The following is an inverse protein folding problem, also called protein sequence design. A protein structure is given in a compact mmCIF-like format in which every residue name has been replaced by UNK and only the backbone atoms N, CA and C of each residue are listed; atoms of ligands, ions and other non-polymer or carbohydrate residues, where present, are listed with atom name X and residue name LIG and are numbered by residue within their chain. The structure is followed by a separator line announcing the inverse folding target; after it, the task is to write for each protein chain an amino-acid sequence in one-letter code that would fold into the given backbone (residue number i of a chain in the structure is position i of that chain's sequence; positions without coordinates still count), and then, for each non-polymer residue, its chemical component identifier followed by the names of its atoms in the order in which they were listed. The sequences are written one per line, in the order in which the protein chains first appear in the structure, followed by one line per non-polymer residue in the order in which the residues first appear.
data_IF_202190749106
#
_entry.id   IF_202190749106
#
_cell.length_a   1.000
_cell.length_b   1.000
_cell.length_c   1.000
_cell.angle_alpha   90.00
_cell.angle_beta   90.00
_cell.angle_gamma   90.00
#
_symmetry.space_group_name_H-M   'P 1'
#
loop_
_entity.id
_entity.type
_entity.pdbx_description
1 polymer ?
#
# COMPACT_ATOMS: atom_id res chain seq x y z
N UNK A 1 -6.15 -16.15 -3.79
CA UNK A 1 -5.21 -14.76 -3.66
C UNK A 1 -4.52 -15.02 -2.85
N UNK A 2 -4.75 -15.43 -1.25
CA UNK A 2 -3.82 -15.40 -0.51
C UNK A 2 -2.78 -16.14 -0.52
N UNK A 3 -3.13 -17.73 -0.94
CA UNK A 3 -1.65 -18.49 -0.33
C UNK A 3 -1.00 -17.97 -1.88
N UNK A 4 -1.18 -17.67 -3.37
CA UNK A 4 -0.14 -17.18 -3.72
C UNK A 4 0.97 -16.15 -3.65
N UNK A 5 -0.31 -15.40 -3.00
CA UNK A 5 0.85 -13.66 -2.15
C UNK A 5 1.57 -14.22 -1.21
N UNK A 6 1.44 -15.29 -0.09
CA UNK A 6 2.27 -15.79 0.82
C UNK A 6 3.55 -16.50 0.40
N UNK A 7 2.95 -17.67 -0.63
CA UNK A 7 4.08 -18.46 -1.25
C UNK A 7 5.27 -17.82 -1.96
N UNK A 8 4.74 -17.04 -2.94
CA UNK A 8 5.26 -15.59 -3.56
C UNK A 8 6.51 -15.04 -2.59
N UNK A 9 5.81 -14.17 -1.71
CA UNK A 9 6.85 -13.97 -0.73
C UNK A 9 8.01 -14.99 -0.42
N UNK A 10 7.55 -15.85 0.25
CA UNK A 10 8.29 -16.93 0.85
C UNK A 10 9.60 -16.99 -0.60
N UNK A 11 8.96 -17.57 -1.46
CA UNK A 11 9.74 -17.89 -2.68
C UNK A 11 10.97 -17.15 -3.02
N UNK A 12 10.38 -15.91 -3.37
CA UNK A 12 11.34 -14.46 -3.53
C UNK A 12 12.72 -14.52 -2.90
N UNK A 13 12.27 -14.60 -0.96
CA UNK A 13 13.36 -14.83 -0.37
C UNK A 13 14.08 -15.81 0.04
N UNK A 14 13.54 -16.81 0.22
CA UNK A 14 14.23 -17.94 -0.34
C UNK A 14 15.18 -18.67 -1.87
N UNK A 15 14.86 -18.09 -3.20
CA UNK A 15 15.45 -17.66 -4.49
C UNK A 15 16.76 -16.64 -3.84
N UNK A 16 16.91 -15.50 -3.04
CA UNK A 16 17.43 -14.45 -3.02
C UNK A 16 18.36 -15.13 -2.34
N UNK A 17 17.69 -15.76 -1.32
CA UNK A 17 19.04 -16.32 -0.16
C UNK A 17 19.98 -17.44 -0.86
N UNK A 18 19.29 -18.44 -2.06
CA UNK A 18 20.24 -19.18 -2.28
C UNK A 18 21.29 -18.56 -3.35
N UNK A 19 20.65 -17.75 -4.05
CA UNK A 19 21.56 -16.82 -4.90
C UNK A 19 22.57 -16.25 -4.80
N UNK A 20 22.85 -15.94 -3.27
CA UNK A 20 24.37 -15.54 -2.53
C UNK A 20 25.02 -14.35 -3.00
N UNK A 21 24.18 -13.67 -3.93
CA UNK A 21 24.64 -12.49 -4.86
C UNK A 21 23.40 -11.49 -4.56
N UNK A 22 22.22 -11.39 -3.47
CA UNK A 22 21.59 -10.69 -3.68
C UNK A 22 21.67 -9.89 -1.94
N UNK A 23 21.92 -8.93 -2.11
CA UNK A 23 22.53 -7.69 -1.20
C UNK A 23 21.42 -7.35 -0.16
N UNK A 24 19.71 -7.35 -1.06
CA UNK A 24 19.10 -6.75 0.12
C UNK A 24 17.40 -7.03 -1.07
N UNK A 25 16.63 -7.30 -0.37
CA UNK A 25 15.45 -7.84 -1.01
C UNK A 25 14.27 -6.32 -0.65
N UNK A 26 13.86 -5.81 -1.43
CA UNK A 26 12.96 -4.42 -1.39
C UNK A 26 11.19 -4.88 -1.93
N UNK A 27 10.40 -5.38 -0.06
CA UNK A 27 9.15 -5.76 -0.78
C UNK A 27 8.18 -4.58 -0.64
N UNK A 28 7.37 -4.63 -1.79
CA UNK A 28 6.25 -3.46 -1.94
C UNK A 28 5.31 -4.41 -0.77
N UNK A 29 4.79 -3.60 0.09
CA UNK A 29 3.52 -4.07 0.79
C UNK A 29 2.66 -3.18 0.73
N UNK A 30 1.23 -2.63 1.29
CA UNK A 30 0.39 -1.86 1.50
C UNK A 30 -0.01 -1.39 2.58
N UNK A 31 -0.39 0.17 2.73
CA UNK A 31 -0.81 0.46 4.06
C UNK A 31 -2.52 -0.20 4.33
N UNK A 32 -2.82 -1.05 3.81
CA UNK A 32 -4.04 -1.75 3.88
C UNK A 32 -3.57 -3.57 4.74
N UNK A 33 -1.77 -3.02 5.01
CA UNK A 33 -0.83 -4.51 6.04
C UNK A 33 -0.66 -3.53 7.56
N UNK A 34 -1.54 -2.77 7.74
CA UNK A 34 -0.88 -1.62 9.04
C UNK A 34 -2.40 -1.04 9.17
N UNK A 35 -3.50 -0.66 8.47
CA UNK A 35 -4.37 0.58 9.28
C UNK A 35 -5.93 -0.35 9.45
N UNK A 36 -6.15 -1.63 9.35
CA UNK A 36 -7.41 -2.42 9.71
C UNK A 36 -7.23 -2.48 11.42
N UNK A 37 -7.69 -1.52 12.09
CA UNK A 37 -7.57 -2.12 13.50
C UNK A 37 -8.35 -1.46 14.07
N UNK A 38 -9.55 -2.39 14.77
CA UNK A 38 -10.83 -1.75 15.27
C UNK A 38 -10.53 -1.22 16.41
N UNK A 39 -9.62 -1.37 17.23
CA UNK A 39 -9.52 -1.12 18.88
C UNK A 39 -8.59 0.40 18.76
N UNK A 40 -7.78 0.56 17.20
CA UNK A 40 -7.27 1.90 17.43
C UNK A 40 -7.68 2.76 18.35
N UNK A 41 -7.40 3.80 18.80
CA UNK A 41 -7.91 5.47 19.61
C UNK A 41 -7.83 5.86 17.89
N UNK A 42 -9.30 7.11 18.16
CA UNK A 42 -9.19 7.38 16.62
C UNK A 42 -8.21 9.30 16.55
N UNK A 43 -7.64 9.23 17.34
CA UNK A 43 -6.68 10.01 17.59
C UNK A 43 -5.04 9.72 17.61
N UNK A 44 -5.08 7.97 17.34
CA UNK A 44 -3.73 7.21 17.38
C UNK A 44 -3.18 7.69 16.16
N UNK A 45 -1.64 8.19 16.13
CA UNK A 45 -0.80 8.17 15.24
C UNK A 45 -0.84 6.72 14.44
N UNK A 46 -0.91 6.74 13.38
CA UNK A 46 -0.28 5.28 12.32
C UNK A 46 1.04 5.18 11.91
N UNK A 47 2.30 4.29 12.58
CA UNK A 47 3.05 4.60 12.09
C UNK A 47 3.60 2.90 11.59
N UNK A 48 5.00 3.01 11.27
CA UNK A 48 5.75 1.61 10.80
C UNK A 48 5.34 0.38 11.83
N UNK A 49 5.68 0.68 13.12
CA UNK A 49 5.00 -0.34 14.16
C UNK A 49 3.55 -1.18 14.07
N UNK A 50 2.62 -0.30 13.40
CA UNK A 50 1.38 -0.59 13.13
C UNK A 50 1.18 -1.89 12.29
N UNK A 51 -0.17 -3.06 12.89
CA UNK A 51 -0.47 -3.99 11.88
C UNK A 51 -1.66 -3.82 11.84
N UNK A 52 -2.12 -4.49 10.72
CA UNK A 52 -3.50 -4.65 10.72
C UNK A 52 -3.79 -6.10 11.31
N UNK A 53 -4.70 -5.99 11.87
CA UNK A 53 -5.64 -7.15 12.99
C UNK A 53 -6.35 -8.04 11.92
N UNK A 54 -5.72 -9.21 11.62
CA UNK A 54 -6.30 -10.02 10.90
C UNK A 54 -7.81 -10.73 10.57
N UNK A 55 -7.87 -10.48 12.31
CA UNK A 55 -9.61 -11.24 12.48
C UNK A 55 -9.89 -9.94 12.26
N UNK A 56 -10.29 -8.79 12.23
CA UNK A 56 -10.84 -8.01 11.68
C UNK A 56 -10.64 -7.83 10.55
N UNK A 57 -9.93 -8.10 9.79
CA UNK A 57 -9.97 -8.17 8.29
C UNK A 57 -10.88 -9.58 7.97
N UNK A 58 -10.52 -10.83 8.27
CA UNK A 58 -11.52 -11.74 7.94
C UNK A 58 -13.19 -11.64 8.28
N UNK A 59 -13.22 -10.75 9.40
CA UNK A 59 -14.92 -10.75 9.86
C UNK A 59 -15.31 -9.59 8.97
N UNK A 60 -14.76 -8.47 8.78
CA UNK A 60 -15.06 -7.39 7.42
C UNK A 60 -14.93 -7.86 6.03
N UNK A 61 -14.53 -9.10 5.54
CA UNK A 61 -14.14 -9.78 4.66
C UNK A 61 -12.96 -9.14 3.62
N UNK A 62 -12.23 -8.30 4.50
CA UNK A 62 -10.89 -7.35 3.45
C UNK A 62 -10.08 -8.26 3.35
N UNK A 63 -10.00 -8.96 2.45
CA UNK A 63 -8.72 -10.21 1.83
C UNK A 63 -7.60 -9.64 1.34
N UNK A 64 -7.93 -8.53 0.83
CA UNK A 64 -6.95 -7.60 0.10
C UNK A 64 -5.77 -7.33 1.28
N UNK A 65 -6.84 -6.22 2.43
CA UNK A 65 -5.90 -6.10 3.62
C UNK A 65 -5.01 -7.59 4.63
N UNK A 66 -6.10 -8.89 4.56
CA UNK A 66 -5.43 -9.57 5.08
C UNK A 66 -4.44 -10.37 4.45
N UNK A 67 -4.69 -10.15 3.44
CA UNK A 67 -3.39 -11.04 2.38
C UNK A 67 -2.10 -10.00 2.30
N UNK A 68 -2.23 -9.14 2.24
CA UNK A 68 -0.85 -8.12 2.51
C UNK A 68 -0.25 -8.14 3.45
N UNK A 69 -0.89 -7.90 4.71
CA UNK A 69 -0.58 -8.49 6.49
C UNK A 69 0.10 -9.53 6.57
N UNK A 70 -0.48 -11.09 6.34
CA UNK A 70 -0.07 -12.06 6.12
C UNK A 70 1.01 -12.02 5.03
N UNK A 71 1.40 -11.94 3.87
CA UNK A 71 2.46 -12.17 2.70
C UNK A 71 3.64 -11.33 3.66
N UNK A 72 3.22 -9.85 4.02
CA UNK A 72 4.84 -9.22 4.61
C UNK A 72 5.23 -10.27 6.04
N UNK A 73 4.20 -10.66 6.57
CA UNK A 73 5.03 -11.50 8.17
C UNK A 73 6.05 -12.35 7.04
N UNK A 74 4.97 -13.14 6.55
CA UNK A 74 5.76 -14.60 5.91
C UNK A 74 7.06 -14.13 5.65
N UNK A 75 7.13 -12.95 4.36
CA UNK A 75 8.53 -12.44 4.12
C UNK A 75 9.27 -12.08 5.49
N UNK A 76 9.27 -11.64 6.76
CA UNK A 76 9.89 -11.12 7.48
C UNK A 76 10.17 -12.41 7.96
N UNK A 77 9.11 -13.59 8.49
CA UNK A 77 9.55 -14.78 8.70
C UNK A 77 10.78 -15.29 7.97
N UNK A 78 10.70 -15.37 6.59
CA UNK A 78 11.70 -16.16 5.98
C UNK A 78 12.87 -15.64 5.69
N UNK A 79 12.90 -13.89 5.89
CA UNK A 79 13.85 -13.20 5.67
C UNK A 79 14.71 -13.45 7.26
N UNK A 80 14.07 -13.48 7.97
CA UNK A 80 15.09 -13.53 9.01
C UNK A 80 15.18 -15.15 9.41
N UNK A 81 14.83 -16.14 9.28
CA UNK A 81 15.60 -17.34 8.95
C UNK A 81 16.46 -17.54 7.77
N UNK A 82 16.94 -17.08 6.85
CA UNK A 82 18.00 -17.11 5.91
C UNK A 82 18.87 -16.01 5.93
N UNK A 83 18.66 -15.06 6.98
CA UNK A 83 19.79 -14.28 6.67
C UNK A 83 19.61 -13.06 5.63
N UNK A 84 18.69 -13.30 5.00
CA UNK A 84 18.46 -12.13 4.09
C UNK A 84 17.68 -10.18 4.87
N UNK A 85 18.10 -9.39 4.26
CA UNK A 85 18.49 -8.10 4.20
C UNK A 85 17.17 -7.96 3.74
N UNK A 86 16.07 -7.58 4.41
CA UNK A 86 14.62 -7.12 4.14
C UNK A 86 14.30 -6.12 4.13
N UNK A 87 14.10 -4.96 3.46
CA UNK A 87 13.26 -3.84 3.69
C UNK A 87 12.09 -3.48 3.36
N UNK A 88 10.85 -3.07 3.82
CA UNK A 88 9.69 -3.22 3.02
C UNK A 88 9.11 -1.72 3.03
N UNK A 89 8.30 -1.76 1.67
CA UNK A 89 7.73 0.00 1.42
C UNK A 89 6.33 -0.82 1.33
N UNK A 90 5.63 0.71 2.29
CA UNK A 90 4.43 0.42 2.24
C UNK A 90 3.83 1.47 1.87
N UNK A 91 3.35 1.64 0.57
CA UNK A 91 2.97 2.50 -0.17
C UNK A 91 0.96 2.73 0.34
N UNK A 92 0.82 4.20 0.55
CA UNK A 92 -0.97 4.55 0.11
C UNK A 92 -1.53 4.15 -0.89
N UNK A 93 -2.31 4.99 -1.37
CA UNK A 93 -3.11 4.57 -3.06
C UNK A 93 -2.02 6.12 -3.65
N UNK A 94 -1.86 4.48 -4.21
CA UNK A 94 -0.71 5.23 -5.67
C UNK A 94 -0.97 6.27 -6.82
N UNK A 95 -1.26 7.45 -6.91
CA UNK A 95 -1.61 7.93 -7.68
C UNK A 95 -0.86 8.98 -9.05
N UNK A 96 -0.80 8.98 -10.31
CA UNK A 96 -0.29 9.15 -11.35
C UNK A 96 -0.17 8.48 -12.36
N UNK A 97 0.48 8.77 -13.84
CA UNK A 97 0.11 8.25 -14.90
C UNK A 97 0.93 6.96 -14.84
N UNK A 98 -0.31 6.06 -15.52
CA UNK A 98 -0.17 4.46 -15.83
C UNK A 98 0.77 4.58 -16.94
N UNK A 99 1.67 2.85 -16.51
CA UNK A 99 1.86 2.35 -17.29
C UNK A 99 1.99 1.26 -18.20
N UNK A 100 0.79 0.64 -17.40
CA UNK A 100 0.12 -0.56 -17.84
C UNK A 100 -1.44 0.26 -18.82
N UNK A 101 -1.66 -0.74 -19.92
CA UNK A 101 -2.98 -0.15 -20.70
C UNK A 101 -4.14 -0.33 -19.77
N UNK A 102 -4.06 -0.69 -18.83
CA UNK A 102 -5.49 -1.47 -17.90
C UNK A 102 -5.12 -0.69 -16.76
N UNK A 103 -6.58 -0.13 -16.15
CA UNK A 103 -6.95 0.70 -15.10
C UNK A 103 -6.77 -0.30 -13.81
N UNK A 104 -5.83 0.28 -13.03
CA UNK A 104 -6.35 -0.70 -11.83
C UNK A 104 -6.71 0.01 -10.68
N UNK A 105 -7.34 -0.81 -9.38
CA UNK A 105 -7.73 0.07 -8.36
C UNK A 105 -7.27 1.07 -7.92
N UNK A 106 -6.32 1.43 -7.60
CA UNK A 106 -5.73 2.93 -7.47
C UNK A 106 -6.44 3.69 -8.18
N UNK A 107 -6.10 4.27 -9.53
CA UNK A 107 -6.91 4.25 -10.38
C UNK A 107 -8.02 4.31 -10.59
N UNK A 108 -8.86 3.70 -10.67
CA UNK A 108 -10.79 3.43 -10.72
C UNK A 108 -10.76 4.53 -9.26
N UNK A 109 -10.31 4.32 -8.42
CA UNK A 109 -10.37 4.96 -7.34
C UNK A 109 -10.85 6.82 -7.23
N UNK A 110 -9.80 7.33 -8.36
CA UNK A 110 -10.33 8.33 -8.46
C UNK A 110 -11.45 8.75 -9.95
N UNK A 111 -11.04 7.84 -11.23
CA UNK A 111 -11.74 7.90 -12.04
C UNK A 111 -13.00 7.73 -12.04
N UNK A 112 -13.92 7.01 -10.84
CA UNK A 112 -15.28 6.85 -10.42
C UNK A 112 -15.63 7.91 -10.24
N UNK A 113 -15.47 9.14 -9.88
CA UNK A 113 -15.84 10.43 -9.62
C UNK A 113 -15.85 11.27 -10.65
N UNK A 114 -14.84 10.90 -11.58
CA UNK A 114 -14.88 11.58 -12.83
C UNK A 114 -15.91 11.38 -14.22
N UNK A 115 -15.96 10.00 -13.99
CA UNK A 115 -16.88 9.37 -15.05
C UNK A 115 -18.48 9.60 -14.70
N UNK A 116 -18.77 10.18 -13.56
CA UNK A 116 -20.24 9.62 -12.85
C UNK A 116 -20.93 8.61 -12.37
N UNK A 117 -19.87 7.56 -12.40
CA UNK A 117 -20.77 6.66 -11.62
C UNK A 117 -20.61 6.90 -10.25
N UNK A 118 -20.29 7.52 -9.44
CA UNK A 118 -20.58 7.31 -8.14
C UNK A 118 -21.08 8.92 -8.12
N UNK A 119 -22.20 9.04 -7.16
CA UNK A 119 -23.25 10.76 -6.96
C UNK A 119 -22.82 10.98 -5.81
N UNK A 120 -22.10 10.83 -4.79
CA UNK A 120 -21.41 10.43 -3.37
C UNK A 120 -20.35 10.37 -3.20
N UNK A 121 -19.44 11.03 -1.63
CA UNK A 121 -18.61 9.96 -1.51
C UNK A 121 -18.80 9.79 -0.15
N UNK A 122 -17.72 8.66 0.21
CA UNK A 122 -17.77 8.21 1.48
C UNK A 122 -16.82 9.18 2.69
N UNK A 123 -17.90 9.37 3.86
CA UNK A 123 -17.06 10.15 4.59
C UNK A 123 -15.89 9.22 5.20
N UNK A 124 -14.49 9.35 4.89
CA UNK A 124 -13.62 9.00 4.92
C UNK A 124 -12.36 9.51 4.41
N UNK A 125 -11.39 9.29 5.46
CA UNK A 125 -10.09 9.59 4.90
C UNK A 125 -9.28 8.54 4.23
N UNK A 126 -8.11 8.76 3.19
CA UNK A 126 -7.03 8.35 2.87
C UNK A 126 -6.16 8.89 1.87
N UNK A 127 -4.89 8.14 2.03
CA UNK A 127 -3.35 8.50 2.23
C UNK A 127 -3.52 8.30 0.95
N UNK A 128 -2.56 9.66 0.05
CA UNK A 128 -2.28 9.22 -1.49
C UNK A 128 -0.92 9.85 -1.87
N UNK A 129 -0.20 9.05 -2.33
CA UNK A 129 1.04 9.17 -2.67
C UNK A 129 1.19 8.98 -4.42
N UNK A 130 2.28 10.32 -4.88
CA UNK A 130 2.45 9.88 -6.24
C UNK A 130 3.24 8.92 -6.94
N UNK A 131 3.12 8.17 -8.10
CA UNK A 131 3.88 7.31 -8.42
C UNK A 131 5.16 7.13 -8.59
N UNK A 132 5.75 8.18 -8.94
CA UNK A 132 7.33 8.76 -8.47
C UNK A 132 8.20 8.54 -7.49
N UNK A 133 7.28 9.42 -6.18
CA UNK A 133 7.90 9.12 -5.17
C UNK A 133 7.77 7.36 -4.44
N UNK A 134 6.81 7.24 -5.05
CA UNK A 134 6.59 5.45 -4.21
C UNK A 134 7.40 4.91 -5.01
N UNK A 135 8.07 4.99 -6.70
CA UNK A 135 9.10 4.47 -7.10
C UNK A 135 10.56 4.98 -6.24
N UNK A 136 10.64 6.45 -6.10
CA UNK A 136 11.94 6.57 -5.55
C UNK A 136 12.21 6.00 -4.23
N UNK A 137 11.11 6.20 -3.14
CA UNK A 137 11.65 5.41 -1.67
C UNK A 137 11.80 3.97 -2.21
N UNK A 138 11.26 3.05 -3.40
CA UNK A 138 11.84 1.69 -3.28
C UNK A 138 13.56 2.00 -3.75
N UNK A 139 13.73 3.08 -4.56
CA UNK A 139 15.26 2.83 -4.80
C UNK A 139 16.02 3.56 -3.88
N UNK A 140 15.52 4.47 -2.87
CA UNK A 140 16.42 5.29 -1.97
C UNK A 140 16.49 4.20 -0.70
N UNK A 141 15.79 3.32 -0.48
CA UNK A 141 15.19 1.92 0.13
C UNK A 141 16.75 0.66 0.04
N UNK A 142 16.66 0.96 -1.43
CA UNK A 142 17.81 -0.43 -1.33
C UNK A 142 19.07 0.62 -1.65
N UNK A 143 19.24 1.75 -2.33
CA UNK A 143 20.41 2.42 -2.13
C UNK A 143 20.84 2.59 -0.88
N UNK A 144 20.25 3.35 0.63
CA UNK A 144 20.99 3.76 1.82
C UNK A 144 20.89 2.26 2.51
N UNK A 145 22.47 2.37 2.61
CA UNK A 145 23.35 0.80 3.29
C UNK A 145 22.33 0.88 5.05
N UNK A 146 22.12 1.45 5.91
CA UNK A 146 21.18 1.97 6.99
C UNK A 146 19.90 1.65 6.65
N UNK A 147 19.43 1.80 5.51
CA UNK A 147 18.01 1.60 5.78
C UNK A 147 17.53 0.10 6.15
N UNK A 148 16.44 0.38 6.92
CA UNK A 148 16.04 -1.44 7.95
C UNK A 148 14.77 -1.38 8.14
N UNK A 149 13.82 -2.31 8.26
CA UNK A 149 12.35 -2.99 9.16
C UNK A 149 11.59 -1.77 7.32
N UNK A 150 10.69 -1.42 8.13
CA UNK A 150 9.26 -0.41 7.10
C UNK A 150 9.67 0.70 6.95
N UNK A 151 8.61 0.93 5.76
CA UNK A 151 8.70 2.70 5.50
C UNK A 151 7.15 2.66 4.98
N UNK A 152 6.23 3.57 5.71
CA UNK A 152 4.94 4.35 4.85
C UNK A 152 5.44 5.13 4.04
N UNK A 153 5.00 5.11 2.80
CA UNK A 153 5.15 5.90 2.13
C UNK A 153 4.04 6.52 1.21
N UNK A 154 3.94 7.72 2.19
CA UNK A 154 2.65 8.61 1.92
C UNK A 154 2.54 10.31 1.53
N UNK A 155 2.40 10.57 0.72
CA UNK A 155 2.45 12.39 0.78
C UNK A 155 1.52 13.12 1.46
N UNK A 156 0.10 12.59 1.12
CA UNK A 156 -1.15 13.46 2.05
C UNK A 156 -2.05 12.60 2.23
N UNK A 157 -2.71 13.07 3.62
CA UNK A 157 -3.92 12.36 3.69
C UNK A 157 -5.29 13.06 3.84
N UNK A 158 -6.18 13.00 2.90
CA UNK A 158 -7.17 13.66 2.74
C UNK A 158 -8.67 12.63 2.85
N UNK A 159 -9.16 13.91 3.37
CA UNK A 159 -10.66 13.19 3.38
C UNK A 159 -11.23 13.55 1.79
N UNK A 160 -12.53 12.46 1.60
CA UNK A 160 -12.61 12.18 0.12
C UNK A 160 -13.31 13.49 -0.27
N UNK A 161 -13.84 14.30 0.41
CA UNK A 161 -14.64 16.05 0.02
C UNK A 161 -13.29 16.33 -0.25
N UNK A 162 -12.38 16.34 0.25
CA UNK A 162 -11.45 16.87 -0.30
C UNK A 162 -10.89 16.61 -1.26
N UNK A 163 -10.77 15.43 -2.09
CA UNK A 163 -10.40 15.04 -3.21
C UNK A 163 -11.55 15.32 -4.02
N UNK A 164 -12.15 15.34 -3.96
CA UNK A 164 -13.60 15.87 -5.09
C UNK A 164 -13.64 17.11 -5.48
N UNK A 165 -13.51 18.21 -4.31
CA UNK A 165 -13.41 19.71 -4.23
C UNK A 165 -11.90 19.94 -5.19
N UNK A 166 -10.71 18.87 -5.06
CA UNK A 166 -9.43 19.25 -6.01
C UNK A 166 -10.16 18.59 -7.78
N UNK A 167 -10.53 17.65 -7.83
CA UNK A 167 -11.25 17.20 -8.82
C UNK A 167 -12.11 17.65 -9.73
N UNK A 168 -12.94 18.49 -8.72
CA UNK A 168 -13.74 19.60 -9.76
C UNK A 168 -13.29 20.87 -9.87
N UNK A 169 -12.16 21.47 -9.16
CA UNK A 169 -11.39 22.82 -9.42
C UNK A 169 -10.45 22.23 -10.44
N UNK A 170 -9.99 21.15 -11.16
CA UNK A 170 -8.73 20.70 -12.42
C UNK A 170 -10.01 20.02 -13.52
N UNK A 171 -10.81 19.87 -13.15
CA UNK A 171 -11.71 18.63 -13.98
C UNK A 171 -13.22 19.69 -14.60
N UNK A 172 -13.47 20.66 -14.09
CA UNK A 172 -15.15 21.29 -14.23
C UNK A 172 -15.90 20.67 -15.48
N UNK A 173 -15.47 19.70 -16.40
CA UNK A 173 -16.08 19.26 -17.39
C UNK A 173 -16.50 17.95 -17.06
N UNK A 174 -16.12 17.33 -15.72
CA UNK A 174 -16.34 16.06 -15.49
C UNK A 174 -17.44 16.03 -14.53
N UNK A 175 -18.13 14.58 -14.72
CA UNK A 175 -19.58 15.03 -13.88
C UNK A 175 -19.37 14.56 -12.15
N UNK A 176 -18.55 15.47 -11.70
CA UNK A 176 -17.73 15.27 -10.29
C UNK A 176 -19.15 14.93 -8.79
N UNK A 177 -18.99 14.68 -8.40
CA UNK A 177 -20.42 14.54 -7.16
C UNK A 177 -20.47 15.84 -6.11
N UNK A 178 -21.24 16.27 -5.95
CA UNK A 178 -21.52 17.53 -4.78
C UNK A 178 -20.76 16.85 -3.57
#
# INVERSE_FOLDING_TARGET
MLEPAVRGARYVIEAAAEAGTVRRVVLTSSIGAVTMDPNRAPDAVVDESCWSDLEFCKETKNWYCYGKAVAEQAAWEAAARRGVDLVVVIPVLVQGPALQPSVDASLTHLLKYLNGSVKTYANAVQGYVHVRDAADAHVRVFEVPDATGRYICSDAVLHREGVVRILRKFFPEYPVPD
#
